data_IF_854786365149
#
_entry.id   IF_854786365149
#
_cell.length_a   1.000
_cell.length_b   1.000
_cell.length_c   1.000
_cell.angle_alpha   90.00
_cell.angle_beta   90.00
_cell.angle_gamma   90.00
#
_symmetry.space_group_name_H-M   'P 1'
#
loop_
_entity.id
_entity.type
_entity.pdbx_description
1 polymer ?
#
# COMPACT_ATOMS: atom_id res chain seq x y z
N UNK A 1 -9.33 -14.17 -8.34
CA UNK A 1 -8.38 -13.31 -8.02
C UNK A 1 -8.08 -11.87 -7.87
N UNK A 2 -8.57 -11.39 -6.54
CA UNK A 2 -8.87 -10.45 -7.12
C UNK A 2 -8.20 -9.23 -6.51
N UNK A 3 -7.24 -9.53 -5.69
CA UNK A 3 -5.93 -8.60 -4.71
C UNK A 3 -5.07 -8.08 -5.98
N UNK A 4 -4.62 -9.32 -6.65
CA UNK A 4 -3.54 -8.95 -7.97
C UNK A 4 -3.94 -8.30 -9.20
N UNK A 5 -5.37 -8.63 -9.07
CA UNK A 5 -6.47 -7.51 -10.26
C UNK A 5 -6.04 -6.30 -9.57
N UNK A 6 -6.76 -5.83 -8.79
CA UNK A 6 -6.92 -4.47 -7.66
C UNK A 6 -5.18 -3.68 -7.58
N UNK A 7 -4.63 -5.01 -7.50
CA UNK A 7 -2.60 -3.84 -7.66
C UNK A 7 -2.49 -3.41 -8.87
N UNK A 8 -3.12 -4.32 -10.29
CA UNK A 8 -2.55 -4.19 -11.34
C UNK A 8 -3.66 -2.76 -11.47
N UNK A 9 -4.88 -3.00 -11.78
CA UNK A 9 -5.69 -1.65 -11.91
C UNK A 9 -4.89 -0.29 -11.28
N UNK A 10 -4.72 -0.51 -10.20
CA UNK A 10 -4.36 0.92 -9.24
C UNK A 10 -2.62 1.10 -10.13
N UNK A 11 -2.04 0.21 -10.40
CA UNK A 11 -0.71 0.25 -11.12
C UNK A 11 -0.81 0.96 -12.85
N UNK A 12 -1.79 0.46 -13.30
CA UNK A 12 -2.39 1.45 -14.98
C UNK A 12 -3.12 2.86 -14.31
N UNK A 13 -3.73 2.89 -13.53
CA UNK A 13 -3.81 4.08 -13.67
C UNK A 13 -3.13 5.43 -12.64
N UNK A 14 -2.05 4.73 -12.24
CA UNK A 14 -0.44 5.65 -12.01
C UNK A 14 0.29 6.08 -13.39
N UNK A 15 0.10 5.27 -14.29
CA UNK A 15 0.07 5.63 -16.15
C UNK A 15 -0.60 5.98 -17.11
N UNK A 16 -1.30 7.04 -16.83
CA UNK A 16 -2.22 7.20 -18.12
C UNK A 16 -1.90 7.56 -19.22
N UNK A 17 -0.44 7.92 -19.51
CA UNK A 17 0.41 7.97 -21.20
C UNK A 17 0.72 7.10 -21.94
N UNK A 18 0.76 5.88 -20.86
CA UNK A 18 1.20 4.30 -20.98
C UNK A 18 -0.11 3.41 -21.45
N UNK A 19 -0.63 3.59 -20.23
CA UNK A 19 -1.93 2.76 -20.35
C UNK A 19 -3.02 3.47 -20.87
N UNK A 20 -3.89 3.07 -21.79
CA UNK A 20 -5.03 3.59 -22.36
C UNK A 20 -6.07 3.34 -21.63
N UNK A 21 -7.06 3.88 -20.99
CA UNK A 21 -8.15 3.92 -20.70
C UNK A 21 -9.30 3.28 -21.55
N UNK A 22 -10.22 2.29 -21.78
CA UNK A 22 -11.18 2.48 -22.67
C UNK A 22 -12.22 2.56 -22.26
N UNK A 23 -12.62 2.65 -20.21
CA UNK A 23 -13.63 2.88 -19.99
C UNK A 23 -14.02 4.47 -20.03
N UNK A 24 -15.16 4.79 -19.66
CA UNK A 24 -15.01 6.15 -19.04
C UNK A 24 -15.13 7.02 -18.06
N UNK A 25 -14.27 8.05 -17.94
CA UNK A 25 -13.28 8.94 -17.04
C UNK A 25 -14.05 8.22 -15.57
N UNK A 26 -15.75 8.13 -15.58
CA UNK A 26 -16.13 7.94 -14.14
C UNK A 26 -16.23 6.60 -14.04
N UNK A 27 -16.45 5.67 -15.09
CA UNK A 27 -16.02 4.08 -14.86
C UNK A 27 -15.20 3.76 -14.17
N UNK A 28 -13.78 5.01 -14.63
CA UNK A 28 -12.24 4.55 -14.52
C UNK A 28 -12.31 4.59 -12.95
N UNK A 29 -12.84 5.79 -12.54
CA UNK A 29 -12.54 6.43 -11.24
C UNK A 29 -13.14 5.60 -10.81
N UNK A 30 -14.26 5.18 -10.65
CA UNK A 30 -15.06 4.00 -9.76
C UNK A 30 -14.33 3.04 -9.64
N UNK A 31 -13.91 2.46 -10.59
CA UNK A 31 -13.06 0.76 -10.99
C UNK A 31 -11.69 0.91 -9.64
N UNK A 32 -11.07 2.22 -10.15
CA UNK A 32 -9.79 2.22 -9.50
C UNK A 32 -10.03 2.48 -7.51
N UNK A 33 -11.37 3.44 -7.02
CA UNK A 33 -11.73 4.11 -5.81
C UNK A 33 -12.00 2.78 -5.23
N UNK A 34 -12.94 1.79 -6.01
CA UNK A 34 -12.98 0.57 -5.79
C UNK A 34 -12.05 -0.38 -5.49
N UNK A 35 -10.34 -0.54 -6.26
CA UNK A 35 -9.51 -1.36 -6.28
C UNK A 35 -8.87 -0.92 -5.02
N UNK A 36 -8.32 0.41 -4.35
CA UNK A 36 -7.88 1.08 -3.89
C UNK A 36 -8.37 0.57 -2.16
N UNK A 37 -10.03 0.70 -2.51
CA UNK A 37 -10.68 0.30 -0.66
C UNK A 37 -10.42 -1.69 -0.37
N UNK A 38 -10.20 -2.30 -1.31
CA UNK A 38 -9.97 -3.64 -1.38
C UNK A 38 -8.86 -3.68 -0.93
N UNK A 39 -7.88 -2.73 -1.68
CA UNK A 39 -6.18 -3.03 -1.12
C UNK A 39 -5.91 -2.08 0.15
N UNK A 40 -6.73 -0.85 0.51
CA UNK A 40 -6.40 -0.92 1.98
C UNK A 40 -7.04 -1.91 3.06
N UNK A 41 -8.86 -2.07 2.89
CA UNK A 41 -8.85 -3.29 3.83
C UNK A 41 -7.84 -4.67 3.68
N UNK A 42 -7.15 -5.01 2.86
CA UNK A 42 -6.35 -6.28 2.61
C UNK A 42 -5.02 -5.62 3.85
N UNK A 43 -4.29 -4.55 3.30
CA UNK A 43 -3.40 -4.06 3.97
C UNK A 43 -4.04 -4.22 6.02
N UNK A 44 -5.15 -3.48 5.61
CA UNK A 44 -5.51 -3.61 7.64
C UNK A 44 -5.63 -5.06 7.76
N UNK A 45 -6.49 -6.14 7.34
CA UNK A 45 -6.49 -7.02 7.58
C UNK A 45 -5.58 -7.96 8.24
N UNK A 46 -4.19 -7.67 7.53
CA UNK A 46 -2.65 -7.98 7.78
C UNK A 46 -1.93 -7.43 9.14
N UNK A 47 -2.11 -5.95 8.60
CA UNK A 47 -1.54 -5.22 10.09
C UNK A 47 -0.06 -5.84 9.96
N UNK A 48 0.85 -4.82 9.23
CA UNK A 48 2.14 -5.07 9.16
C UNK A 48 2.84 -4.03 10.11
N UNK A 49 3.38 -4.53 11.38
CA UNK A 49 4.18 -3.70 12.10
C UNK A 49 5.68 -3.70 12.35
N UNK A 50 6.05 -4.47 10.61
CA UNK A 50 7.97 -4.37 10.37
C UNK A 50 8.28 -3.11 10.76
N UNK A 51 9.58 -2.33 11.72
CA UNK A 51 9.86 -1.58 12.14
C UNK A 51 10.54 -1.36 9.78
N UNK A 52 10.51 0.06 9.37
CA UNK A 52 11.65 0.55 8.05
C UNK A 52 12.84 1.03 8.29
N UNK A 53 13.73 -0.40 8.42
CA UNK A 53 14.93 -0.45 8.45
C UNK A 53 15.38 0.59 7.28
N UNK A 54 16.63 1.75 7.71
CA UNK A 54 17.01 3.05 6.62
C UNK A 54 18.75 2.30 7.14
N UNK A 55 19.17 2.33 5.64
CA UNK A 55 20.85 2.22 5.67
C UNK A 55 21.12 3.09 4.64
N UNK A 56 22.23 3.09 4.23
CA UNK A 56 23.22 3.67 3.45
C UNK A 56 23.20 2.69 2.56
N UNK A 57 23.05 3.76 1.38
CA UNK A 57 23.66 3.04 -0.42
C UNK A 57 24.38 3.77 -1.08
N UNK A 58 25.49 3.41 -1.36
CA UNK A 58 26.30 3.88 -1.87
C UNK A 58 26.07 4.01 -3.83
N UNK A 59 25.11 2.98 -3.94
CA UNK A 59 24.26 3.27 -5.13
C UNK A 59 23.71 4.55 -5.26
N UNK A 60 22.86 4.74 -4.51
CA UNK A 60 22.03 5.56 -4.66
C UNK A 60 22.09 6.91 -3.78
N UNK A 61 23.63 7.26 -3.34
CA UNK A 61 24.09 8.42 -2.37
C UNK A 61 23.73 9.06 -1.21
N UNK A 62 22.70 7.79 -1.13
CA UNK A 62 22.08 8.69 0.33
C UNK A 62 21.03 7.16 1.08
N UNK A 63 20.42 7.60 2.27
CA UNK A 63 19.55 6.63 3.03
C UNK A 63 18.54 6.62 2.34
N UNK A 64 18.88 4.73 1.95
CA UNK A 64 17.42 4.33 1.51
C UNK A 64 16.83 3.53 2.08
N UNK A 65 15.05 3.36 2.63
CA UNK A 65 14.49 2.05 3.04
C UNK A 65 15.13 0.61 2.73
N UNK A 66 15.71 0.03 3.46
CA UNK A 66 15.84 -1.32 3.53
C UNK A 66 14.40 -2.31 3.43
N UNK A 67 14.01 -3.38 2.75
CA UNK A 67 12.83 -3.79 2.50
C UNK A 67 13.11 -5.38 2.73
N UNK A 68 14.15 -6.12 3.59
CA UNK A 68 14.68 -7.74 3.39
C UNK A 68 13.67 -8.03 5.08
N UNK A 69 13.28 -7.04 5.61
CA UNK A 69 12.82 -7.71 7.24
C UNK A 69 11.68 -8.79 7.12
N UNK A 70 11.24 -9.28 8.10
CA UNK A 70 10.66 -10.45 8.22
C UNK A 70 9.23 -9.88 8.44
N UNK A 71 8.12 -10.09 7.70
CA UNK A 71 7.14 -9.56 7.79
C UNK A 71 5.91 -10.79 8.87
N UNK A 72 4.89 -10.44 9.39
CA UNK A 72 4.40 -10.77 10.76
C UNK A 72 2.78 -10.63 10.37
N UNK A 73 1.84 -11.88 10.25
CA UNK A 73 0.31 -11.12 10.44
C UNK A 73 0.06 -10.52 11.64
N UNK A 74 -0.73 -9.64 12.27
CA UNK A 74 -1.25 -9.41 13.32
C UNK A 74 -2.44 -8.60 13.31
N UNK A 75 -3.21 -8.45 14.48
CA UNK A 75 -4.63 -8.02 14.71
C UNK A 75 -4.79 -6.40 14.74
N UNK A 76 -4.85 -5.66 13.40
CA UNK A 76 -5.13 -4.43 13.21
C UNK A 76 -5.71 -3.75 14.01
N UNK A 77 -7.30 -3.97 14.77
CA UNK A 77 -7.83 -3.59 15.58
C UNK A 77 -7.45 -3.49 17.15
N UNK A 78 -5.89 -4.17 17.35
CA UNK A 78 -5.25 -3.98 18.43
C UNK A 78 -4.16 -3.12 18.48
N UNK A 79 -3.54 -3.18 17.29
CA UNK A 79 -2.63 -2.07 16.42
C UNK A 79 -2.96 -0.64 17.04
N UNK A 80 -4.37 -0.23 16.60
CA UNK A 80 -4.81 1.21 15.81
C UNK A 80 -5.48 1.22 17.53
N UNK A 81 -5.37 0.54 18.36
CA UNK A 81 -5.81 0.76 19.95
C UNK A 81 -4.86 1.57 20.27
N UNK A 82 -3.66 0.52 19.97
CA UNK A 82 -2.61 0.85 21.02
C UNK A 82 -1.84 2.19 20.62
N UNK A 83 -1.21 2.44 19.25
CA UNK A 83 -1.23 3.33 18.76
C UNK A 83 -2.07 4.87 18.84
N UNK A 84 -3.32 4.65 19.08
CA UNK A 84 -4.51 6.25 20.00
C UNK A 84 -4.05 6.33 20.85
N UNK A 85 -3.82 5.09 22.00
CA UNK A 85 -3.58 5.56 23.57
C UNK A 85 -1.78 5.72 23.72
N UNK A 86 -1.64 5.87 22.80
CA UNK A 86 0.51 6.01 22.93
C UNK A 86 0.13 7.25 21.98
N UNK A 87 -0.51 7.79 21.65
CA UNK A 87 -0.20 9.20 20.62
C UNK A 87 0.52 10.35 21.12
N UNK A 88 1.29 11.05 21.06
CA UNK A 88 1.90 11.94 21.95
C UNK A 88 2.40 12.96 20.35
N UNK A 89 1.42 14.56 21.05
CA UNK A 89 1.41 15.53 19.84
C UNK A 89 2.94 15.85 19.49
#
# INVERSE_FOLDING_TARGET
MHTLHCVNKVRMALDPDYYKEEESPRIHRMHVDHCLDYLRQTVQCHGDLTPMVFSWSDDAGRVVADWKEPHTCRNFNRVRSWAEDHFRP
#
